data_IF_542002534308
#
_entry.id   IF_542002534308
#
_cell.length_a   1.000
_cell.length_b   1.000
_cell.length_c   1.000
_cell.angle_alpha   90.00
_cell.angle_beta   90.00
_cell.angle_gamma   90.00
#
_symmetry.space_group_name_H-M   'P 1'
#
loop_
_entity.id
_entity.type
_entity.pdbx_description
1 polymer ?
#
# COMPACT_ATOMS: atom_id res chain seq x y z
N UNK A 1 -11.26 7.41 21.27
CA UNK A 1 -10.56 7.06 19.52
C UNK A 1 -10.10 6.34 20.42
N UNK A 2 -9.99 5.21 19.82
CA UNK A 2 -9.20 3.46 19.91
C UNK A 2 -7.83 4.33 18.64
N UNK A 3 -6.87 3.01 19.56
CA UNK A 3 -5.39 4.13 18.68
C UNK A 3 -5.15 3.64 17.24
N UNK A 4 -5.78 3.90 16.19
CA UNK A 4 -5.95 3.60 14.86
C UNK A 4 -4.33 3.12 14.83
N UNK A 5 -3.94 2.50 13.85
CA UNK A 5 -2.54 1.69 13.67
C UNK A 5 -1.80 3.14 12.67
N UNK A 6 -0.76 3.22 13.20
CA UNK A 6 -0.10 4.60 13.24
C UNK A 6 1.21 4.32 12.18
N UNK A 7 1.14 2.97 11.65
CA UNK A 7 1.67 2.51 10.25
C UNK A 7 1.20 2.87 9.14
N UNK A 8 0.59 3.98 9.03
CA UNK A 8 0.05 4.41 7.36
C UNK A 8 1.01 4.18 6.57
N UNK A 9 0.76 3.37 5.77
CA UNK A 9 1.58 3.62 4.24
C UNK A 9 0.31 3.73 3.49
N UNK A 10 0.12 4.64 2.46
CA UNK A 10 -1.43 5.46 2.06
C UNK A 10 -0.60 4.79 0.14
N UNK A 11 -1.98 4.57 -0.38
CA UNK A 11 -1.59 4.44 -1.74
C UNK A 11 -1.33 5.28 -2.39
N UNK A 12 -0.77 5.99 -3.82
CA UNK A 12 -0.71 6.64 -4.33
C UNK A 12 -1.32 6.08 -6.04
N UNK A 13 -2.12 6.82 -6.31
CA UNK A 13 -2.58 6.69 -7.45
C UNK A 13 -1.54 6.18 -8.41
N UNK A 14 -1.73 5.14 -9.16
CA UNK A 14 -0.11 4.80 -9.95
C UNK A 14 -0.74 4.63 -11.36
N UNK A 15 0.11 5.20 -12.02
CA UNK A 15 -0.19 5.67 -13.26
C UNK A 15 -0.63 4.32 -14.09
N UNK A 16 -1.39 4.36 -15.17
CA UNK A 16 -1.69 2.85 -15.91
C UNK A 16 -1.11 2.64 -16.92
N UNK A 17 0.35 2.87 -17.22
CA UNK A 17 1.32 2.58 -17.39
C UNK A 17 2.44 1.58 -16.57
N UNK A 18 2.31 1.85 -15.54
CA UNK A 18 2.81 1.11 -14.47
C UNK A 18 1.64 -0.42 -14.17
N UNK A 19 0.72 0.33 -13.87
CA UNK A 19 -0.17 -0.84 -13.54
C UNK A 19 -0.38 -2.07 -14.80
N UNK A 20 -0.74 -1.90 -15.27
CA UNK A 20 -0.26 -3.07 -16.70
C UNK A 20 0.71 -3.78 -16.42
N UNK A 21 1.96 -3.51 -16.15
CA UNK A 21 2.82 -4.14 -15.60
C UNK A 21 3.27 -5.09 -14.48
N UNK A 22 1.78 -4.51 -13.88
CA UNK A 22 1.79 -5.53 -12.00
C UNK A 22 2.29 -4.28 -11.14
N UNK A 23 2.57 -3.39 -11.10
CA UNK A 23 3.68 -2.39 -10.81
C UNK A 23 2.24 -2.19 -9.74
N UNK A 24 2.89 -1.13 -8.75
CA UNK A 24 2.17 -0.33 -7.75
C UNK A 24 2.62 0.80 -6.68
N UNK A 25 2.53 1.88 -6.95
CA UNK A 25 3.24 3.10 -5.53
C UNK A 25 2.38 3.20 -4.43
N UNK A 26 3.12 3.65 -3.37
CA UNK A 26 2.95 4.16 -2.09
C UNK A 26 3.63 4.90 -1.26
N UNK A 27 3.68 5.15 -0.13
CA UNK A 27 4.51 6.08 0.54
C UNK A 27 3.61 6.39 1.94
N UNK A 28 5.08 6.39 2.64
CA UNK A 28 4.41 6.54 3.73
C UNK A 28 5.89 7.71 5.01
N UNK A 29 5.23 8.33 5.82
CA UNK A 29 5.79 9.48 6.78
C UNK A 29 6.36 9.01 8.11
N UNK A 30 7.53 9.36 7.82
CA UNK A 30 8.70 8.27 8.89
C UNK A 30 9.72 9.86 9.07
N UNK A 31 9.89 9.87 10.46
CA UNK A 31 11.21 10.81 10.39
C UNK A 31 11.03 11.86 9.85
N UNK A 32 10.06 12.84 9.90
CA UNK A 32 9.86 14.22 9.69
C UNK A 32 9.70 14.30 8.10
N UNK A 33 9.83 12.59 7.04
CA UNK A 33 10.62 12.61 5.44
C UNK A 33 9.08 11.86 4.61
N UNK A 34 8.52 11.93 3.88
CA UNK A 34 8.52 11.06 2.77
C UNK A 34 9.01 10.32 2.04
N UNK A 35 8.77 8.63 2.83
CA UNK A 35 9.34 7.75 1.26
C UNK A 35 8.08 7.47 0.36
N UNK A 36 8.87 7.07 -0.89
CA UNK A 36 8.32 6.62 -1.64
C UNK A 36 8.83 5.13 -1.80
N UNK A 37 7.38 4.25 -2.45
CA UNK A 37 8.00 2.62 -2.66
C UNK A 37 6.98 2.54 -4.33
N UNK A 38 7.62 1.50 -4.28
CA UNK A 38 7.22 0.83 -5.62
C UNK A 38 7.01 -0.27 -5.01
N UNK A 39 5.65 -1.63 -5.64
CA UNK A 39 5.44 -3.20 -5.48
C UNK A 39 4.46 -3.64 -6.31
N UNK A 40 4.38 -5.28 -6.56
CA UNK A 40 3.58 -5.08 -7.06
C UNK A 40 2.05 -5.58 -6.02
N UNK A 41 1.14 -5.04 -6.73
CA UNK A 41 -0.09 -5.12 -5.89
C UNK A 41 -0.11 -6.68 -5.01
N UNK A 42 0.49 -7.66 -5.62
CA UNK A 42 0.51 -8.89 -5.09
C UNK A 42 1.51 -9.33 -4.11
N UNK A 43 2.75 -8.43 -4.43
CA UNK A 43 3.72 -8.08 -3.28
C UNK A 43 3.00 -7.46 -2.10
N UNK A 44 2.66 -6.33 -2.03
CA UNK A 44 1.99 -5.62 -1.30
C UNK A 44 1.28 -6.23 -0.32
N UNK A 45 0.29 -6.86 -0.66
CA UNK A 45 -0.22 -7.26 -0.11
C UNK A 45 -0.46 -8.88 0.21
N UNK A 46 0.86 -9.97 -0.07
CA UNK A 46 1.46 -11.15 0.18
C UNK A 46 1.74 -11.13 1.55
N UNK A 47 2.18 -9.94 2.05
CA UNK A 47 3.02 -9.73 3.32
C UNK A 47 2.40 -9.01 4.58
N UNK A 48 0.93 -8.70 4.23
CA UNK A 48 0.07 -8.40 4.77
C UNK A 48 -1.09 -9.21 5.47
N UNK A 49 -0.51 -10.31 4.90
CA UNK A 49 -2.03 -11.43 5.29
C UNK A 49 -3.29 -11.31 4.65
N UNK A 50 -4.28 -12.05 3.94
CA UNK A 50 -5.68 -12.04 4.18
C UNK A 50 -6.28 -11.63 5.15
N UNK A 51 -6.84 -10.66 5.23
CA UNK A 51 -7.23 -10.00 6.25
C UNK A 51 -8.83 -9.86 6.52
N UNK A 52 -9.72 -10.40 5.21
CA UNK A 52 -10.84 -10.33 4.60
C UNK A 52 -11.11 -10.84 3.70
N UNK A 53 -12.26 -11.77 3.38
CA UNK A 53 -12.70 -12.11 2.37
C UNK A 53 -14.56 -11.29 2.69
N UNK A 54 -14.94 -10.49 1.62
CA UNK A 54 -15.72 -9.83 1.33
C UNK A 54 -16.84 -11.17 0.68
N UNK A 55 -17.51 -12.07 1.27
CA UNK A 55 -18.80 -12.50 0.82
C UNK A 55 -19.86 -11.52 0.58
N UNK A 56 -19.94 -11.74 -0.66
CA UNK A 56 -20.96 -11.28 -1.91
C UNK A 56 -22.14 -12.53 -1.42
#
# INVERSE_FOLDING_TARGET
MEKVDTKTSSWIKTPQKIRKLGGALFADFRYETVFIYHNGADSYYSTRGFRASAKV
#
